data_IF_064903238753
#
_entry.id   IF_064903238753
#
_cell.length_a   1.000
_cell.length_b   1.000
_cell.length_c   1.000
_cell.angle_alpha   90.00
_cell.angle_beta   90.00
_cell.angle_gamma   90.00
#
_symmetry.space_group_name_H-M   'P 1'
#
loop_
_entity.id
_entity.type
_entity.pdbx_description
1 polymer ?
#
# COMPACT_ATOMS: atom_id res chain seq x y z
N UNK A 1 -21.37 10.07 -31.52
CA UNK A 1 -21.12 12.03 -31.82
C UNK A 1 -22.69 11.74 -32.69
N UNK A 2 -23.37 11.89 -32.34
CA UNK A 2 -25.02 11.54 -32.91
C UNK A 2 -25.78 13.17 -32.61
N UNK A 3 -26.58 13.52 -33.37
CA UNK A 3 -27.56 14.12 -33.27
C UNK A 3 -28.76 13.70 -33.18
N UNK A 4 -29.15 15.08 -31.94
CA UNK A 4 -30.92 14.13 -30.95
C UNK A 4 -31.44 15.69 -30.44
N UNK A 5 -32.42 15.33 -29.95
CA UNK A 5 -33.36 16.43 -28.98
C UNK A 5 -33.23 16.60 -27.52
N UNK A 6 -33.55 17.09 -27.11
CA UNK A 6 -33.32 17.68 -25.62
C UNK A 6 -33.87 16.95 -25.00
N UNK A 7 -34.36 16.19 -23.81
CA UNK A 7 -35.29 15.39 -22.94
C UNK A 7 -36.47 16.58 -23.18
N UNK A 8 -36.31 17.37 -22.83
CA UNK A 8 -37.23 18.64 -22.28
C UNK A 8 -38.08 18.84 -24.06
N UNK A 9 -37.57 19.22 -24.71
CA UNK A 9 -37.98 19.18 -26.47
C UNK A 9 -37.83 20.14 -26.44
N UNK A 10 -37.65 20.53 -27.68
CA UNK A 10 -37.59 21.68 -28.82
C UNK A 10 -36.03 22.57 -29.07
N UNK A 11 -35.33 21.98 -28.60
CA UNK A 11 -34.03 21.93 -29.13
C UNK A 11 -33.36 20.72 -29.53
N UNK A 12 -32.55 21.19 -31.02
CA UNK A 12 -31.79 20.01 -31.19
C UNK A 12 -30.25 20.49 -31.40
N UNK A 13 -29.60 19.20 -30.89
CA UNK A 13 -28.02 19.79 -30.93
C UNK A 13 -27.45 18.20 -31.00
N UNK A 14 -26.00 18.41 -31.29
CA UNK A 14 -25.14 17.30 -31.26
C UNK A 14 -25.00 16.64 -29.98
N UNK A 15 -25.17 15.76 -29.59
CA UNK A 15 -25.14 15.07 -27.90
C UNK A 15 -26.07 14.64 -27.24
N UNK A 16 -27.31 15.07 -27.71
CA UNK A 16 -28.63 14.91 -27.52
C UNK A 16 -29.05 13.98 -27.51
N UNK A 17 -30.09 13.19 -27.20
CA UNK A 17 -31.01 11.85 -27.28
C UNK A 17 -30.01 11.11 -27.26
N UNK A 18 -30.33 9.74 -27.51
CA UNK A 18 -28.99 8.76 -27.18
C UNK A 18 -28.01 8.56 -27.67
N UNK A 19 -26.54 8.65 -26.96
CA UNK A 19 -25.20 8.18 -27.68
C UNK A 19 -24.76 7.19 -27.44
N UNK A 20 -24.23 6.50 -28.60
CA UNK A 20 -23.13 5.26 -27.83
C UNK A 20 -22.10 5.73 -26.77
N UNK A 21 -22.95 4.84 -26.07
CA UNK A 21 -21.87 4.13 -24.97
C UNK A 21 -21.01 3.11 -24.74
N UNK A 22 -19.41 3.13 -24.73
CA UNK A 22 -18.92 2.14 -24.64
C UNK A 22 -18.31 1.34 -23.08
N UNK A 23 -18.44 0.31 -22.58
CA UNK A 23 -18.37 -0.44 -21.29
C UNK A 23 -17.46 -1.17 -21.49
N UNK A 24 -16.21 -1.41 -20.70
CA UNK A 24 -15.48 -2.60 -20.82
C UNK A 24 -15.23 -2.99 -19.41
N UNK A 25 -14.72 -3.97 -19.22
CA UNK A 25 -14.35 -4.55 -17.93
C UNK A 25 -13.54 -4.55 -17.65
N UNK A 26 -12.58 -4.43 -16.43
CA UNK A 26 -11.30 -5.12 -16.15
C UNK A 26 -11.56 -6.04 -14.64
N UNK A 27 -10.73 -7.11 -14.88
CA UNK A 27 -10.39 -7.91 -13.79
C UNK A 27 -9.35 -6.80 -12.98
N UNK A 28 -9.84 -6.50 -11.89
CA UNK A 28 -8.66 -6.05 -10.59
C UNK A 28 -8.44 -6.90 -9.55
N UNK A 29 -7.93 -6.67 -8.38
CA UNK A 29 -7.86 -7.02 -6.91
C UNK A 29 -7.64 -5.68 -6.31
N UNK A 30 -8.49 -5.53 -5.26
CA UNK A 30 -8.14 -4.28 -4.36
C UNK A 30 -7.38 -4.95 -3.10
N UNK A 31 -6.21 -5.44 -2.99
CA UNK A 31 -5.54 -5.76 -2.11
C UNK A 31 -4.67 -4.74 -1.30
N UNK A 32 -5.02 -4.73 0.55
CA UNK A 32 -4.75 -3.91 1.58
C UNK A 32 -3.48 -3.16 1.84
N UNK A 33 -2.92 -3.56 0.79
CA UNK A 33 -1.46 -2.77 0.58
C UNK A 33 -1.64 -0.99 0.01
N UNK A 34 -2.08 -0.33 1.42
CA UNK A 34 -1.87 0.88 0.76
C UNK A 34 -0.52 2.03 0.92
N UNK A 35 0.49 1.10 0.41
CA UNK A 35 2.17 1.30 0.33
C UNK A 35 2.27 2.14 -0.82
N UNK A 36 1.59 1.67 -1.76
CA UNK A 36 1.75 2.31 -3.45
C UNK A 36 0.67 3.54 -3.63
N UNK A 37 1.46 4.54 -3.75
CA UNK A 37 0.98 5.35 -5.27
C UNK A 37 1.28 4.42 -6.50
N UNK A 38 -0.23 4.42 -6.85
CA UNK A 38 -0.96 3.55 -8.17
C UNK A 38 0.29 3.78 -9.17
N UNK A 39 0.41 2.58 -9.47
CA UNK A 39 1.74 2.29 -10.19
C UNK A 39 1.74 3.16 -11.49
N UNK A 40 2.18 4.19 -11.75
CA UNK A 40 2.98 4.58 -13.73
C UNK A 40 4.18 4.30 -13.44
N UNK A 41 4.96 4.42 -14.11
CA UNK A 41 6.60 4.50 -13.94
C UNK A 41 6.56 6.03 -14.04
N UNK A 42 5.94 6.39 -13.37
CA UNK A 42 5.70 7.99 -12.96
C UNK A 42 6.95 8.42 -11.70
N UNK A 43 8.35 8.17 -11.79
CA UNK A 43 9.41 9.00 -10.62
C UNK A 43 8.87 10.37 -10.69
N UNK A 44 7.98 10.84 -11.45
CA UNK A 44 7.37 12.32 -10.93
C UNK A 44 6.06 12.16 -9.94
N UNK A 45 5.83 11.44 -9.81
CA UNK A 45 4.54 11.58 -8.56
C UNK A 45 5.37 11.76 -7.31
N UNK A 46 7.20 11.76 -7.04
CA UNK A 46 6.83 12.23 -5.80
C UNK A 46 7.79 13.56 -5.72
N UNK A 47 6.60 14.33 -6.63
CA UNK A 47 6.72 15.83 -5.93
C UNK A 47 5.67 16.12 -5.89
N UNK A 48 4.95 16.01 -4.62
CA UNK A 48 3.48 16.60 -3.99
C UNK A 48 4.78 17.12 -2.59
N UNK A 49 4.46 18.63 -3.04
CA UNK A 49 4.63 20.00 -2.39
C UNK A 49 3.89 19.31 -0.89
N UNK A 50 3.28 18.70 -0.14
CA UNK A 50 2.13 18.55 0.91
C UNK A 50 3.39 17.08 1.72
N UNK A 51 4.06 16.60 0.77
CA UNK A 51 4.57 15.77 1.52
C UNK A 51 5.77 15.78 2.79
N UNK A 52 6.17 14.92 3.65
CA UNK A 52 6.85 15.62 4.02
C UNK A 52 8.19 14.70 3.92
N UNK A 53 8.91 15.35 3.44
CA UNK A 53 10.62 15.16 3.44
C UNK A 53 11.80 15.28 3.82
N UNK A 54 12.92 14.30 3.82
CA UNK A 54 13.77 14.06 4.40
C UNK A 54 15.25 14.37 3.67
N UNK A 55 16.28 14.91 4.64
CA UNK A 55 17.73 15.36 4.44
C UNK A 55 18.43 14.46 3.94
N UNK A 56 18.36 13.10 4.77
CA UNK A 56 19.15 11.95 5.09
C UNK A 56 18.80 11.16 6.46
N UNK A 57 18.91 10.00 6.00
CA UNK A 57 19.40 9.17 7.45
C UNK A 57 18.45 9.08 8.58
N UNK A 58 17.14 9.14 8.95
CA UNK A 58 16.57 8.62 10.10
C UNK A 58 16.30 7.25 10.57
N UNK A 59 16.79 7.48 12.22
CA UNK A 59 17.26 5.79 12.58
C UNK A 59 15.45 4.80 12.46
N UNK A 60 15.47 4.06 12.05
CA UNK A 60 14.39 3.45 12.24
C UNK A 60 13.60 3.53 11.00
N UNK A 61 14.09 4.30 9.78
CA UNK A 61 13.20 4.48 8.22
C UNK A 61 14.41 3.51 7.67
N UNK A 62 13.78 2.41 6.83
CA UNK A 62 14.11 1.85 5.86
C UNK A 62 14.63 2.06 4.89
N UNK A 63 15.85 1.75 3.73
CA UNK A 63 16.61 2.18 3.31
C UNK A 63 15.80 2.18 1.90
N UNK A 64 14.66 2.36 1.63
CA UNK A 64 13.99 1.76 0.37
C UNK A 64 13.49 3.22 -0.85
N UNK A 65 14.20 3.79 -0.58
CA UNK A 65 13.86 5.15 -1.44
C UNK A 65 15.16 5.64 -2.82
N UNK A 66 15.10 5.92 -3.61
CA UNK A 66 15.72 6.66 -4.24
C UNK A 66 15.51 8.17 -4.41
N UNK A 67 16.31 9.07 -3.88
CA UNK A 67 16.95 10.36 -3.82
C UNK A 67 15.64 11.01 -4.97
N UNK A 68 15.07 11.82 -4.73
CA UNK A 68 14.38 12.44 -6.06
C UNK A 68 15.11 13.34 -5.66
N UNK A 69 15.26 13.50 -7.54
CA UNK A 69 16.04 14.69 -8.16
C UNK A 69 15.59 15.93 -8.45
N UNK A 70 14.11 15.89 -8.15
CA UNK A 70 13.93 17.31 -8.38
C UNK A 70 13.54 18.24 -6.76
N UNK A 71 13.48 17.56 -5.45
CA UNK A 71 13.63 18.11 -4.48
C UNK A 71 14.90 18.08 -3.87
N UNK A 72 15.82 18.22 -4.57
CA UNK A 72 17.13 18.55 -4.29
C UNK A 72 17.85 17.48 -3.61
N UNK A 73 17.58 16.13 -4.03
CA UNK A 73 17.91 15.00 -3.38
C UNK A 73 17.41 14.58 -2.08
N UNK A 74 16.40 15.50 -1.89
CA UNK A 74 15.40 14.88 -0.53
C UNK A 74 14.71 13.24 -0.78
N UNK A 75 14.49 12.87 0.21
CA UNK A 75 13.50 11.74 0.34
C UNK A 75 12.25 11.73 1.03
N UNK A 76 11.46 11.24 0.41
CA UNK A 76 9.96 11.48 0.37
C UNK A 76 9.40 10.26 1.72
N UNK A 77 8.69 10.93 3.15
CA UNK A 77 8.56 10.00 3.58
C UNK A 77 7.40 9.22 3.46
N UNK A 78 7.42 8.01 3.27
CA UNK A 78 6.36 7.17 2.43
C UNK A 78 6.20 5.41 3.94
N UNK A 79 5.47 6.04 4.70
CA UNK A 79 5.16 4.34 6.02
C UNK A 79 4.59 3.17 5.11
N UNK A 80 5.31 2.64 4.48
CA UNK A 80 4.46 1.28 3.80
C UNK A 80 3.69 0.00 4.81
N UNK A 81 4.18 0.14 6.01
CA UNK A 81 4.35 -0.73 6.73
C UNK A 81 2.67 -0.58 7.61
N UNK A 82 1.86 -1.79 7.12
CA UNK A 82 1.04 -1.51 8.02
C UNK A 82 0.42 -2.55 9.28
N UNK A 83 1.58 -3.47 9.72
CA UNK A 83 2.06 -4.28 10.57
C UNK A 83 3.01 -4.10 11.16
N UNK A 84 3.52 -4.21 12.37
CA UNK A 84 5.00 -4.02 12.99
C UNK A 84 4.35 -5.40 14.05
N UNK A 85 5.37 -6.25 13.81
CA UNK A 85 5.25 -7.68 14.37
C UNK A 85 6.13 -7.69 15.75
N UNK A 86 6.31 -8.16 16.79
CA UNK A 86 7.03 -7.96 17.39
C UNK A 86 8.38 -9.78 17.22
N UNK A 87 9.99 -9.48 16.93
CA UNK A 87 11.24 -10.74 16.66
C UNK A 87 11.60 -10.94 17.77
N UNK A 88 12.64 -11.86 17.59
CA UNK A 88 13.53 -12.61 18.65
C UNK A 88 13.12 -12.61 19.89
N UNK A 89 13.81 -12.37 21.07
CA UNK A 89 13.40 -12.41 22.51
C UNK A 89 11.53 -11.70 22.30
N UNK A 90 11.43 -10.89 22.09
CA UNK A 90 10.30 -9.70 22.51
C UNK A 90 8.96 -10.82 21.71
N UNK A 91 9.26 -11.74 20.78
CA UNK A 91 7.80 -12.41 20.00
C UNK A 91 7.33 -13.24 21.26
N UNK A 92 7.88 -13.52 22.63
CA UNK A 92 6.71 -14.09 23.30
C UNK A 92 6.13 -13.44 24.39
N UNK A 93 6.43 -11.79 24.29
CA UNK A 93 5.64 -10.72 25.12
C UNK A 93 4.17 -10.62 24.34
N UNK A 94 3.31 -10.72 24.86
CA UNK A 94 2.54 -10.20 24.03
C UNK A 94 1.73 -9.01 24.26
N UNK A 95 2.33 -8.24 24.85
CA UNK A 95 2.68 -6.47 24.28
C UNK A 95 3.15 -5.93 23.93
N UNK A 96 3.94 -6.76 23.33
CA UNK A 96 5.04 -6.16 22.43
C UNK A 96 4.55 -6.00 21.13
N UNK A 97 3.41 -6.48 20.54
CA UNK A 97 3.01 -6.35 19.07
C UNK A 97 2.32 -4.80 19.68
N UNK A 98 1.49 -4.42 20.45
CA UNK A 98 1.00 -3.04 20.48
C UNK A 98 1.70 -2.55 20.95
N UNK A 99 3.45 -2.68 21.46
CA UNK A 99 4.10 -1.43 21.45
C UNK A 99 4.78 -1.28 20.07
N UNK A 100 4.82 -2.60 19.32
CA UNK A 100 5.69 -2.43 17.78
C UNK A 100 4.60 -1.77 17.00
N UNK A 101 3.50 -1.88 17.09
CA UNK A 101 2.72 -0.92 15.95
C UNK A 101 2.82 0.38 16.88
N UNK A 102 2.65 0.67 17.93
CA UNK A 102 2.86 2.03 18.31
C UNK A 102 4.17 2.69 18.16
N UNK A 103 5.04 2.13 18.29
CA UNK A 103 6.56 3.02 18.32
C UNK A 103 7.11 2.92 17.19
N UNK A 104 7.04 1.98 16.03
CA UNK A 104 7.25 1.54 14.82
C UNK A 104 6.50 2.53 13.66
N UNK A 105 5.57 3.05 14.17
CA UNK A 105 4.09 3.49 13.12
C UNK A 105 4.53 5.60 13.77
N UNK A 106 4.72 5.48 14.55
CA UNK A 106 5.10 7.11 14.82
C UNK A 106 6.05 7.59 14.05
N UNK A 107 5.86 8.83 13.86
CA UNK A 107 6.76 9.75 13.81
C UNK A 107 7.50 10.79 14.60
N UNK A 108 8.82 10.62 14.40
CA UNK A 108 9.75 9.78 14.13
C UNK A 108 9.71 8.34 14.48
N UNK A 109 10.03 7.44 14.01
CA UNK A 109 9.71 5.81 13.82
C UNK A 109 10.88 5.50 15.11
N UNK A 110 10.19 4.69 16.11
CA UNK A 110 10.96 4.19 17.58
C UNK A 110 11.28 2.72 17.43
N UNK A 111 11.67 1.97 16.19
CA UNK A 111 11.61 0.55 16.01
C UNK A 111 13.11 -0.04 15.55
N UNK A 112 13.62 -0.63 16.97
CA UNK A 112 14.74 -1.21 17.13
C UNK A 112 14.67 -2.42 16.25
N UNK A 113 15.23 -3.11 15.13
CA UNK A 113 15.26 -4.14 14.35
C UNK A 113 15.54 -5.65 15.31
N UNK A 114 15.76 -5.21 16.85
CA UNK A 114 16.28 -6.80 17.79
C UNK A 114 14.97 -6.95 17.88
N UNK A 115 13.93 -6.32 18.16
CA UNK A 115 12.85 -6.30 19.05
C UNK A 115 11.44 -6.19 18.01
N UNK A 116 11.69 -5.14 16.88
CA UNK A 116 10.62 -5.25 16.13
C UNK A 116 10.83 -5.77 14.40
N UNK A 117 9.91 -5.80 13.88
CA UNK A 117 10.10 -5.95 12.36
C UNK A 117 8.25 -5.23 11.37
N UNK A 118 8.64 -4.36 10.67
CA UNK A 118 7.29 -4.11 10.21
C UNK A 118 7.11 -4.74 8.77
N UNK A 119 6.34 -5.52 8.57
CA UNK A 119 5.80 -6.20 7.19
C UNK A 119 5.12 -5.30 6.48
N UNK A 120 4.94 -5.20 4.81
CA UNK A 120 4.17 -5.09 3.86
C UNK A 120 3.75 -5.56 3.07
N UNK A 121 4.60 -6.84 2.94
CA UNK A 121 3.91 -8.19 1.91
C UNK A 121 4.15 -9.60 2.86
N UNK A 122 2.78 -9.87 1.77
CA UNK A 122 2.89 -11.15 2.73
C UNK A 122 2.67 -12.43 1.37
N UNK A 123 3.42 -13.30 1.51
CA UNK A 123 3.28 -14.39 0.53
C UNK A 123 2.81 -15.96 0.78
N UNK A 124 2.35 -16.66 0.03
CA UNK A 124 1.90 -18.25 0.40
C UNK A 124 3.22 -18.86 0.31
N UNK A 125 3.27 -20.15 1.28
CA UNK A 125 4.57 -20.66 1.28
C UNK A 125 3.74 -22.33 1.24
N UNK A 126 5.01 -22.59 0.77
CA UNK A 126 4.93 -24.32 0.93
C UNK A 126 3.52 -24.78 -0.28
N UNK A 127 3.32 -25.68 0.26
CA UNK A 127 1.87 -26.41 -1.01
C UNK A 127 0.85 -25.40 -0.83
N UNK A 128 0.57 -24.63 -0.11
CA UNK A 128 -0.48 -23.40 0.08
C UNK A 128 0.13 -22.21 -1.16
N UNK A 129 0.86 -22.11 -1.16
CA UNK A 129 1.55 -21.08 -2.44
C UNK A 129 1.65 -21.73 -3.62
N UNK A 130 1.56 -23.02 -4.35
CA UNK A 130 1.29 -23.05 -5.18
C UNK A 130 0.06 -23.15 -5.88
N UNK A 131 -1.38 -22.26 -5.00
CA UNK A 131 -2.01 -21.99 -5.91
C UNK A 131 -2.58 -20.82 -6.41
N UNK A 132 -2.75 -20.48 -7.43
CA UNK A 132 -3.42 -19.01 -7.65
C UNK A 132 -4.18 -18.40 -6.69
N UNK A 133 -3.76 -17.40 -6.48
CA UNK A 133 -4.65 -16.27 -5.12
C UNK A 133 -4.13 -16.47 -3.95
N UNK A 134 -4.31 -17.62 -3.17
CA UNK A 134 -3.66 -18.00 -1.94
C UNK A 134 -2.56 -16.84 -1.37
N UNK A 135 -1.84 -15.78 -1.99
CA UNK A 135 -0.95 -14.81 -1.82
C UNK A 135 -2.07 -13.68 -1.69
N UNK A 136 -3.15 -13.77 -1.46
CA UNK A 136 -4.06 -12.74 -1.62
C UNK A 136 -4.70 -13.12 -0.35
N UNK A 137 -4.99 -14.18 0.43
CA UNK A 137 -5.51 -14.54 1.40
C UNK A 137 -4.17 -14.19 2.76
N UNK A 138 -2.83 -14.55 2.20
CA UNK A 138 -1.91 -13.97 3.18
C UNK A 138 -2.11 -12.67 3.64
N UNK A 139 -1.74 -11.42 2.26
CA UNK A 139 -1.79 -10.33 2.51
C UNK A 139 -3.46 -9.89 3.50
N UNK A 140 -4.06 -10.74 3.17
CA UNK A 140 -5.52 -10.44 3.79
C UNK A 140 -5.51 -10.57 5.31
N UNK A 141 -5.29 -11.72 5.51
CA UNK A 141 -5.13 -12.08 7.18
C UNK A 141 -3.87 -11.83 8.06
N UNK A 142 -2.48 -11.72 7.02
CA UNK A 142 -1.69 -11.37 7.50
C UNK A 142 -1.09 -9.75 7.90
N UNK A 143 -1.87 -9.16 6.97
CA UNK A 143 -1.53 -7.23 7.18
C UNK A 143 -2.58 -6.93 7.90
N UNK A 144 -3.53 -7.15 8.57
CA UNK A 144 -4.58 -7.02 9.25
C UNK A 144 -4.17 -7.14 10.65
N UNK A 145 -4.69 -5.64 11.62
CA UNK A 145 -4.21 -5.89 12.70
C UNK A 145 -5.75 -6.05 13.74
N UNK A 146 -5.64 -7.06 14.67
CA UNK A 146 -4.91 -7.85 14.74
C UNK A 146 -4.64 -8.94 13.54
N UNK A 147 -3.26 -9.41 14.13
CA UNK A 147 -2.86 -10.34 12.48
C UNK A 147 -3.30 -12.02 12.89
N UNK A 148 -3.75 -12.44 12.24
CA UNK A 148 -4.43 -13.58 12.13
C UNK A 148 -3.53 -14.70 11.35
N UNK A 149 -1.73 -13.98 11.23
CA UNK A 149 -1.36 -14.73 10.14
C UNK A 149 -0.73 -16.54 10.36
N UNK A 150 -1.37 -17.50 9.55
CA UNK A 150 -1.06 -19.01 9.93
C UNK A 150 0.85 -19.08 9.39
N UNK A 151 1.26 -19.80 10.59
CA UNK A 151 3.00 -19.27 9.68
C UNK A 151 3.31 -20.46 9.10
N UNK A 152 2.67 -21.34 8.94
CA UNK A 152 2.69 -22.74 7.83
C UNK A 152 2.84 -22.43 6.75
N UNK A 153 1.52 -21.10 6.09
CA UNK A 153 1.15 -21.18 5.08
C UNK A 153 1.87 -20.03 4.52
N UNK A 154 1.86 -18.91 5.40
CA UNK A 154 1.77 -17.29 4.90
C UNK A 154 3.80 -17.02 5.80
N UNK A 155 4.46 -16.36 4.67
CA UNK A 155 5.43 -15.95 5.41
C UNK A 155 5.30 -13.96 4.94
N UNK A 156 5.70 -13.54 5.77
CA UNK A 156 5.78 -11.97 5.39
C UNK A 156 6.71 -11.31 5.57
N UNK A 157 7.43 -10.41 4.52
CA UNK A 157 8.63 -9.38 4.78
C UNK A 157 8.15 -7.96 4.76
#
# INVERSE_FOLDING_TARGET
>A
NTWGVSEAGGEGAVGYGPQETFINCADISITTNTGTFPTGDDANQIDNPWLLYYRKEFPGVHRDHTPSPLSNGLIPLVVRSQLCIPVGVSANNPNMQDWCMYNCLQYPPNCPEEHCRCVSECSAIGEFGQTPGNDIFCQQECLGYPSNCPPEKCECA
#
